data_IF_014297511178
#
_entry.id   IF_014297511178
#
_cell.length_a   1.000
_cell.length_b   1.000
_cell.length_c   1.000
_cell.angle_alpha   90.00
_cell.angle_beta   90.00
_cell.angle_gamma   90.00
#
_symmetry.space_group_name_H-M   'P 1'
#
loop_
_entity.id
_entity.type
_entity.pdbx_description
1 polymer ?
#
# COMPACT_ATOMS: atom_id res chain seq x y z
N UNK A 1 -21.36 12.10 12.42
CA UNK A 1 -20.22 12.25 12.34
C UNK A 1 -19.65 11.12 11.39
N UNK A 2 -19.07 10.91 10.34
CA UNK A 2 -18.17 9.29 9.39
C UNK A 2 -17.60 8.69 10.57
N UNK A 3 -17.54 7.88 10.80
CA UNK A 3 -16.49 6.74 11.79
C UNK A 3 -15.35 5.73 10.29
N UNK A 4 -14.26 6.29 10.74
CA UNK A 4 -13.15 5.84 9.57
C UNK A 4 -12.36 5.02 10.19
N UNK A 5 -12.09 3.54 9.74
CA UNK A 5 -11.27 2.61 10.09
C UNK A 5 -10.09 2.49 9.05
N UNK A 6 -8.60 2.60 9.82
CA UNK A 6 -7.25 2.71 9.03
C UNK A 6 -7.02 1.50 9.07
N UNK A 7 -6.65 0.37 8.64
CA UNK A 7 -6.03 -0.75 8.76
C UNK A 7 -4.81 -0.50 8.47
N UNK A 8 -3.87 -1.16 8.77
CA UNK A 8 -2.65 -0.87 9.12
C UNK A 8 -1.94 0.42 9.49
N UNK A 9 -2.75 1.04 10.56
CA UNK A 9 -2.50 2.54 10.96
C UNK A 9 -0.60 2.79 10.96
N UNK A 10 -0.41 2.23 11.70
CA UNK A 10 1.52 2.21 11.49
C UNK A 10 2.15 1.77 10.59
N UNK A 11 1.44 1.54 9.58
CA UNK A 11 2.55 1.16 8.33
C UNK A 11 2.75 2.30 7.97
N UNK A 12 3.85 2.86 6.90
CA UNK A 12 3.90 4.08 5.77
C UNK A 12 2.36 4.44 5.32
N UNK A 13 2.32 4.17 4.97
CA UNK A 13 0.65 4.11 3.70
C UNK A 13 -0.73 4.30 4.72
N UNK A 14 -0.88 3.60 6.06
CA UNK A 14 -1.90 3.94 6.64
C UNK A 14 -1.62 5.16 7.88
N UNK A 15 -0.91 5.18 8.65
CA UNK A 15 -0.51 6.65 8.97
C UNK A 15 -0.08 7.72 8.10
N UNK A 16 0.09 7.87 6.96
CA UNK A 16 0.27 8.71 5.90
C UNK A 16 -1.53 8.99 5.79
N UNK A 17 -2.17 8.50 5.54
CA UNK A 17 -3.93 8.57 5.27
C UNK A 17 -4.28 9.10 6.74
N UNK A 18 -3.88 8.56 8.29
CA UNK A 18 -4.56 8.96 8.87
C UNK A 18 -4.23 10.46 9.35
N UNK A 19 -2.55 10.90 8.95
CA UNK A 19 -2.34 12.34 8.92
C UNK A 19 -3.53 13.53 8.16
N UNK A 20 -3.53 12.78 6.72
CA UNK A 20 -4.61 13.50 5.83
C UNK A 20 -5.67 13.60 6.43
N UNK A 21 -6.19 12.75 7.12
CA UNK A 21 -7.73 12.35 7.65
C UNK A 21 -8.12 13.69 8.65
N UNK A 22 -6.93 14.15 9.35
CA UNK A 22 -6.81 14.69 10.62
C UNK A 22 -6.72 16.04 10.09
N UNK A 23 -6.25 16.44 9.23
CA UNK A 23 -5.97 17.90 8.91
C UNK A 23 -7.46 17.70 7.45
N UNK A 24 -8.38 17.45 7.51
CA UNK A 24 -9.40 17.90 6.90
C UNK A 24 -10.46 18.48 7.59
N UNK A 25 -11.03 19.51 7.13
CA UNK A 25 -12.40 20.12 7.87
C UNK A 25 -13.54 20.12 7.79
N UNK A 26 -13.76 18.37 7.32
CA UNK A 26 -14.86 17.78 7.50
C UNK A 26 -14.97 16.92 8.92
N UNK A 27 -15.54 16.61 9.73
CA UNK A 27 -15.69 16.03 11.00
C UNK A 27 -15.66 14.84 11.36
N UNK A 28 -14.56 13.95 10.67
CA UNK A 28 -14.55 12.50 10.81
C UNK A 28 -14.13 12.01 12.16
N UNK A 29 -14.66 10.66 12.61
CA UNK A 29 -14.09 10.46 13.54
C UNK A 29 -13.08 9.20 12.93
N UNK A 30 -11.67 9.23 13.24
CA UNK A 30 -10.58 8.22 12.65
C UNK A 30 -10.17 7.43 13.72
N UNK A 31 -10.50 5.83 13.18
CA UNK A 31 -10.17 4.73 14.17
C UNK A 31 -8.38 4.15 13.69
N UNK A 32 -7.76 4.18 14.02
CA UNK A 32 -6.19 3.07 14.04
C UNK A 32 -6.68 1.95 14.19
N UNK A 33 -6.81 1.43 13.75
CA UNK A 33 -6.61 -0.33 13.45
C UNK A 33 -5.44 -1.04 13.32
N UNK A 34 -4.65 -1.58 14.79
CA UNK A 34 -3.04 -1.92 15.02
C UNK A 34 -3.21 -3.36 16.09
N UNK A 35 -2.57 -3.87 15.56
CA UNK A 35 -1.71 -5.06 16.59
C UNK A 35 -1.88 -4.82 17.41
N UNK A 36 -0.53 -3.96 17.89
CA UNK A 36 -0.48 -3.53 19.24
C UNK A 36 -0.36 -2.01 19.44
N UNK A 37 -1.28 -1.93 20.51
CA UNK A 37 -1.94 -0.35 21.09
C UNK A 37 -1.27 0.68 21.45
N UNK A 38 -0.48 -0.37 22.09
CA UNK A 38 0.71 0.85 22.69
C UNK A 38 1.75 1.24 22.26
N UNK A 39 2.18 0.49 20.95
CA UNK A 39 3.25 1.25 19.79
C UNK A 39 2.15 1.90 19.28
N UNK A 40 1.07 1.81 18.97
CA UNK A 40 -0.16 2.55 17.57
C UNK A 40 -0.01 4.09 18.73
N UNK A 41 -0.35 4.01 20.14
CA UNK A 41 -0.80 5.52 21.07
C UNK A 41 0.58 5.87 21.03
N UNK A 42 1.75 5.41 21.13
CA UNK A 42 3.36 6.06 20.89
C UNK A 42 3.42 6.51 19.67
N UNK A 43 3.49 6.07 18.71
CA UNK A 43 3.30 6.45 17.26
C UNK A 43 2.56 7.89 17.05
N UNK A 44 1.13 8.18 17.62
CA UNK A 44 0.41 9.00 17.27
C UNK A 44 -0.04 9.63 18.77
N UNK A 45 1.32 9.99 19.36
CA UNK A 45 0.34 10.61 20.59
C UNK A 45 -0.08 11.85 20.68
N UNK A 46 0.95 12.63 19.25
CA UNK A 46 0.19 14.23 19.24
C UNK A 46 -1.08 14.51 18.52
N UNK A 47 -1.66 12.81 18.03
CA UNK A 47 -3.27 13.40 17.70
C UNK A 47 -3.71 12.98 18.72
N UNK A 48 -4.84 14.57 18.93
CA UNK A 48 -6.03 14.21 19.86
C UNK A 48 -7.54 13.51 19.66
N UNK A 49 -7.34 13.23 18.32
CA UNK A 49 -8.90 12.77 18.34
C UNK A 49 -8.69 11.75 17.20
N UNK A 50 -7.38 10.57 17.49
CA UNK A 50 -7.48 9.36 16.71
C UNK A 50 -8.35 8.69 18.12
N UNK A 51 -8.79 7.77 17.86
CA UNK A 51 -9.03 6.14 18.46
C UNK A 51 -8.51 5.39 18.12
N UNK A 52 -8.21 4.07 18.92
CA UNK A 52 -7.34 3.17 18.97
C UNK A 52 -8.15 1.55 18.88
N UNK A 53 -8.11 1.10 17.86
CA UNK A 53 -9.09 -0.42 17.55
C UNK A 53 -8.00 -1.73 17.41
N UNK A 54 -8.17 -2.81 18.21
CA UNK A 54 -7.09 -3.81 17.83
C UNK A 54 -7.26 -4.69 16.52
N UNK A 55 -6.99 -4.54 15.85
CA UNK A 55 -7.09 -5.41 14.67
C UNK A 55 -6.02 -6.07 14.03
N UNK A 56 -6.03 -7.22 13.67
CA UNK A 56 -4.98 -8.15 13.47
C UNK A 56 -5.78 -9.26 11.88
N UNK A 57 -5.18 -9.21 10.72
CA UNK A 57 -5.58 -9.92 10.84
C UNK A 57 -4.96 -11.53 10.30
N UNK A 58 -4.49 -11.41 11.41
CA UNK A 58 -4.52 -13.05 11.56
C UNK A 58 -5.28 -13.19 12.42
N UNK A 59 -6.03 -13.09 12.98
CA UNK A 59 -6.60 -13.27 14.34
C UNK A 59 -8.16 -12.68 13.81
N UNK A 60 -8.88 -13.40 13.89
CA UNK A 60 -10.11 -13.11 12.86
C UNK A 60 -11.17 -12.34 14.25
N UNK A 61 -10.72 -12.77 15.67
CA UNK A 61 -11.80 -12.45 17.03
C UNK A 61 -11.58 -11.19 16.94
N UNK A 62 -10.61 -10.51 16.13
CA UNK A 62 -10.45 -9.14 16.58
C UNK A 62 -11.44 -7.99 15.71
N UNK A 63 -12.16 -8.84 14.26
CA UNK A 63 -12.71 -7.98 13.81
C UNK A 63 -14.27 -7.65 14.03
N UNK A 64 -14.72 -8.16 14.69
CA UNK A 64 -16.19 -7.77 15.50
C UNK A 64 -16.31 -6.50 16.24
N UNK A 65 -15.07 -6.71 16.81
CA UNK A 65 -15.05 -5.23 17.83
C UNK A 65 -14.66 -4.19 17.45
N UNK A 66 -13.35 -4.49 15.89
CA UNK A 66 -12.54 -3.16 15.30
C UNK A 66 -13.86 -2.60 14.17
N UNK A 67 -15.21 -3.28 13.95
CA UNK A 67 -16.02 -2.95 13.04
C UNK A 67 -16.95 -2.48 13.41
N UNK A 68 -17.04 -2.69 14.43
CA UNK A 68 -18.63 -2.05 15.59
C UNK A 68 -18.55 -0.63 14.79
N UNK A 69 -20.05 -0.08 15.26
CA UNK A 69 -19.89 1.43 14.65
C UNK A 69 -18.85 1.84 13.56
N UNK A 70 -18.38 1.06 12.40
CA UNK A 70 -17.66 1.79 11.83
C UNK A 70 -18.70 2.10 10.03
N UNK A 71 -18.01 3.09 9.35
CA UNK A 71 -19.12 3.63 8.33
C UNK A 71 -17.91 3.18 7.29
N UNK A 72 -17.21 3.90 7.14
CA UNK A 72 -16.05 3.27 5.81
C UNK A 72 -14.82 2.55 6.41
N UNK A 73 -14.26 1.37 5.86
CA UNK A 73 -12.89 1.12 6.07
C UNK A 73 -11.65 1.36 4.79
N UNK A 74 -10.95 2.07 5.41
CA UNK A 74 -9.49 1.91 4.67
C UNK A 74 -8.56 0.70 5.08
N UNK A 75 -8.77 -0.27 3.67
CA UNK A 75 -8.29 -1.84 3.54
C UNK A 75 -6.97 -1.52 2.75
N UNK A 76 -6.10 -2.41 3.50
CA UNK A 76 -4.99 -2.50 3.66
C UNK A 76 -4.29 -3.65 3.71
N UNK A 77 -3.57 -4.10 2.63
CA UNK A 77 -3.09 -5.79 2.93
C UNK A 77 -1.81 -6.21 3.15
N UNK A 78 -1.41 -6.36 4.56
CA UNK A 78 0.32 -6.61 4.55
C UNK A 78 0.70 -7.24 3.78
N UNK A 79 2.03 -6.96 3.24
CA UNK A 79 2.63 -7.69 2.37
C UNK A 79 3.08 -9.42 2.64
N UNK A 80 3.02 -9.91 3.69
CA UNK A 80 3.34 -11.28 3.68
C UNK A 80 1.84 -11.89 3.79
N UNK A 81 1.04 -11.19 3.69
CA UNK A 81 -0.39 -12.04 3.47
C UNK A 81 -0.73 -12.29 2.03
N UNK A 82 -0.54 -13.30 1.70
CA UNK A 82 -1.23 -13.90 0.31
C UNK A 82 -2.11 -14.49 -0.10
N UNK A 83 -2.49 -15.26 1.11
CA UNK A 83 -3.93 -16.20 1.19
C UNK A 83 -5.18 -15.71 1.37
N UNK A 84 -5.82 -15.43 0.44
CA UNK A 84 -7.29 -14.28 0.59
C UNK A 84 -8.51 -15.07 0.82
N UNK A 85 -8.43 -15.99 0.77
CA UNK A 85 -9.53 -16.99 1.47
C UNK A 85 -9.37 -17.37 2.85
N UNK A 86 -8.44 -17.59 3.27
CA UNK A 86 -7.77 -17.70 4.89
C UNK A 86 -8.03 -16.27 5.71
N UNK A 87 -7.35 -15.08 5.07
CA UNK A 87 -7.43 -14.20 6.09
C UNK A 87 -8.14 -13.12 5.48
N UNK A 88 -8.74 -13.03 4.09
CA UNK A 88 -9.65 -11.64 3.60
C UNK A 88 -11.51 -12.16 3.54
N UNK A 89 -11.53 -13.70 3.24
CA UNK A 89 -13.00 -13.99 3.41
C UNK A 89 -13.84 -13.93 4.53
N UNK A 90 -13.05 -14.37 5.76
CA UNK A 90 -13.75 -14.30 6.77
C UNK A 90 -13.89 -12.26 7.29
N UNK A 91 -12.90 -11.26 7.15
CA UNK A 91 -12.70 -10.20 7.14
C UNK A 91 -14.13 -10.04 6.78
N UNK A 92 -14.29 -9.89 5.05
CA UNK A 92 -14.95 -9.65 4.25
C UNK A 92 -16.49 -9.80 4.59
N UNK A 93 -16.89 -11.40 4.92
CA UNK A 93 -18.24 -11.46 5.66
C UNK A 93 -18.04 -10.41 6.83
N UNK A 94 -17.38 -10.22 7.58
CA UNK A 94 -17.80 -9.56 9.21
C UNK A 94 -17.96 -8.47 8.51
N UNK A 95 -17.59 -7.46 7.45
CA UNK A 95 -17.85 -6.22 7.18
C UNK A 95 -19.29 -6.10 6.70
N UNK A 96 -19.50 -6.77 6.04
CA UNK A 96 -21.04 -7.74 5.65
C UNK A 96 -22.21 -7.94 6.41
N UNK A 97 -21.91 -8.39 7.74
CA UNK A 97 -22.82 -8.41 8.75
C UNK A 97 -22.51 -7.26 9.67
N UNK A 98 -21.69 -6.89 9.61
CA UNK A 98 -21.80 -5.83 10.55
C UNK A 98 -22.00 -4.03 9.54
N UNK A 99 -22.26 -4.50 8.63
CA UNK A 99 -23.12 -3.62 7.59
C UNK A 99 -22.07 -2.21 7.68
N UNK A 100 -21.23 -2.79 7.34
CA UNK A 100 -19.97 -1.80 7.12
C UNK A 100 -19.79 -1.75 5.33
N UNK A 101 -20.55 -0.64 4.86
CA UNK A 101 -21.11 -0.18 3.59
C UNK A 101 -20.04 0.22 2.64
N UNK A 102 -18.62 0.70 3.09
CA UNK A 102 -17.93 1.60 2.58
C UNK A 102 -16.74 1.04 2.21
N UNK A 103 -15.66 0.44 1.55
CA UNK A 103 -14.68 0.19 1.37
C UNK A 103 -13.76 0.85 0.50
N UNK A 104 -12.61 1.38 0.88
CA UNK A 104 -11.62 2.17 0.26
C UNK A 104 -10.04 0.89 0.48
N UNK A 105 -10.51 0.47 -0.88
CA UNK A 105 -8.96 -0.69 -0.74
C UNK A 105 -7.70 -0.37 -1.61
N UNK A 106 -6.89 -0.56 -0.56
CA UNK A 106 -5.15 -0.20 -1.16
C UNK A 106 -4.98 -1.15 -2.28
N UNK A 107 -4.77 -1.35 -3.38
CA UNK A 107 -4.67 -2.41 -4.36
C UNK A 107 -3.12 -1.92 -4.88
N UNK A 108 -2.94 -2.28 -6.34
CA UNK A 108 -1.54 -2.32 -6.72
C UNK A 108 -2.43 -2.06 -8.35
N UNK A 109 -2.01 -0.87 -9.32
CA UNK A 109 -1.72 -1.00 -10.92
C UNK A 109 -1.29 -1.99 -11.30
N UNK A 110 -2.60 -2.29 -12.43
CA UNK A 110 -2.61 -3.12 -13.47
C UNK A 110 -3.29 -4.66 -12.65
N UNK A 111 -3.63 -4.51 -10.81
CA UNK A 111 -4.61 -5.99 -10.42
C UNK A 111 -5.09 -6.58 -11.66
N UNK A 112 -6.49 -5.60 -12.22
CA UNK A 112 -7.14 -6.30 -13.57
C UNK A 112 -6.94 -6.96 -14.57
N UNK A 113 -5.10 -7.02 -14.32
CA UNK A 113 -4.62 -7.71 -15.06
C UNK A 113 -4.18 -8.88 -14.80
N UNK A 114 -4.49 -9.43 -13.83
CA UNK A 114 -3.41 -10.69 -13.24
C UNK A 114 -4.83 -11.26 -11.98
N UNK A 115 -5.03 -12.24 -12.45
CA UNK A 115 -5.97 -13.26 -12.33
C UNK A 115 -5.26 -14.18 -10.69
N UNK A 116 -3.88 -13.67 -10.49
CA UNK A 116 -2.86 -14.58 -10.07
C UNK A 116 -2.64 -13.72 -8.78
N UNK A 117 -2.34 -12.68 -9.03
CA UNK A 117 -2.18 -11.90 -7.29
C UNK A 117 -2.92 -11.78 -6.31
N UNK A 118 -2.69 -11.70 -5.20
CA UNK A 118 -3.59 -11.49 -4.00
C UNK A 118 -4.46 -10.10 -3.98
N UNK A 119 -4.02 -8.62 -4.53
CA UNK A 119 -5.10 -7.52 -4.76
C UNK A 119 -6.08 -7.79 -5.84
N UNK A 120 -5.97 -8.80 -7.04
CA UNK A 120 -7.10 -8.84 -7.61
C UNK A 120 -8.34 -9.61 -6.92
N UNK A 121 -7.56 -11.08 -6.25
CA UNK A 121 -8.25 -11.71 -5.88
C UNK A 121 -9.31 -10.79 -4.56
N UNK A 122 -8.93 -9.76 -3.72
CA UNK A 122 -9.63 -8.95 -2.86
C UNK A 122 -10.41 -8.15 -3.18
N UNK A 123 -10.34 -7.62 -4.60
CA UNK A 123 -11.05 -6.98 -5.35
C UNK A 123 -12.48 -7.58 -5.57
N UNK A 124 -12.27 -9.01 -6.33
CA UNK A 124 -13.04 -10.00 -6.77
C UNK A 124 -13.70 -10.25 -5.77
N UNK A 125 -13.46 -10.31 -4.77
CA UNK A 125 -13.93 -10.88 -3.30
C UNK A 125 -14.58 -10.18 -2.79
N UNK A 126 -14.33 -8.55 -2.79
CA UNK A 126 -15.38 -7.54 -2.40
C UNK A 126 -16.45 -7.21 -2.94
N UNK A 127 -16.29 -7.58 -4.30
CA UNK A 127 -17.36 -7.01 -5.37
C UNK A 127 -18.44 -8.29 -5.17
N UNK A 128 -17.79 -9.42 -5.01
CA UNK A 128 -19.04 -10.78 -4.71
C UNK A 128 -19.54 -10.42 -3.29
N UNK A 129 -19.15 -9.81 -2.25
CA UNK A 129 -19.89 -9.79 -1.39
C UNK A 129 -21.21 -8.66 -1.59
N UNK A 130 -20.83 -7.82 -2.87
CA UNK A 130 -21.98 -6.54 -2.87
C UNK A 130 -21.66 -5.81 -1.71
N UNK A 131 -19.78 -5.50 -1.46
CA UNK A 131 -19.83 -4.24 -0.83
C UNK A 131 -19.49 -2.89 -1.81
N UNK A 132 -19.84 -1.89 -1.45
CA UNK A 132 -19.25 -0.50 -1.84
C UNK A 132 -17.61 -0.39 -1.94
N UNK A 133 -17.55 0.00 -2.74
CA UNK A 133 -16.06 -0.31 -2.89
C UNK A 133 -15.49 0.94 -3.75
N UNK A 134 -14.34 1.62 -3.34
CA UNK A 134 -12.90 2.63 -4.38
C UNK A 134 -11.89 1.63 -4.16
N UNK A 135 -11.07 1.43 -5.31
CA UNK A 135 -9.79 0.42 -6.13
C UNK A 135 -9.02 1.48 -5.60
N UNK A 136 -7.96 1.85 -4.97
CA UNK A 136 -6.96 2.51 -5.02
C UNK A 136 -5.87 1.90 -6.10
N UNK A 137 -4.94 1.76 -6.95
CA UNK A 137 -4.26 1.17 -8.21
C UNK A 137 -2.93 2.17 -7.79
N UNK A 138 -1.93 1.89 -6.93
CA UNK A 138 -0.79 2.82 -6.85
C UNK A 138 -0.20 2.50 -8.05
N UNK A 139 0.51 2.84 -8.50
CA UNK A 139 2.27 2.05 -8.77
C UNK A 139 3.39 2.26 -8.05
N UNK A 140 4.39 2.28 -8.62
CA UNK A 140 5.65 1.89 -7.36
C UNK A 140 5.71 3.24 -6.62
N UNK A 141 5.70 3.08 -4.87
CA UNK A 141 6.39 3.66 -4.08
C UNK A 141 7.59 4.44 -4.02
N UNK A 142 7.69 5.63 -3.97
CA UNK A 142 8.83 6.08 -4.11
C UNK A 142 9.33 5.93 -2.85
N UNK A 143 9.16 5.64 -1.79
CA UNK A 143 9.18 5.09 -0.31
C UNK A 143 9.87 4.01 -0.06
N UNK A 144 9.86 3.03 -1.27
CA UNK A 144 10.83 2.17 -1.30
C UNK A 144 12.47 2.38 -1.21
N UNK A 145 12.67 3.27 -1.64
CA UNK A 145 13.92 3.93 -1.96
C UNK A 145 14.41 4.26 -0.31
N UNK A 146 13.67 4.21 0.65
CA UNK A 146 13.78 4.92 2.11
C UNK A 146 13.83 4.17 3.05
N UNK A 147 12.89 2.97 2.55
CA UNK A 147 12.46 1.83 3.57
C UNK A 147 13.17 0.20 2.80
N UNK A 148 12.73 -0.39 2.03
CA UNK A 148 12.85 -1.54 1.67
C UNK A 148 14.26 -1.79 1.11
N UNK A 149 14.96 -0.83 0.22
CA UNK A 149 16.51 -0.74 -0.42
C UNK A 149 16.93 0.07 0.59
N UNK A 150 16.87 1.23 1.68
CA UNK A 150 17.27 1.78 2.40
C UNK A 150 18.51 0.75 3.10
N UNK A 151 18.59 -0.32 3.64
CA UNK A 151 19.76 -1.01 4.06
C UNK A 151 21.29 -1.22 3.18
N UNK A 152 20.68 -1.25 1.78
CA UNK A 152 21.93 -1.73 0.78
C UNK A 152 22.30 -0.39 0.63
N UNK A 153 21.34 0.68 0.75
CA UNK A 153 22.04 2.15 0.23
C UNK A 153 22.74 2.39 1.13
N UNK A 154 22.54 2.44 2.89
CA UNK A 154 23.37 3.20 3.60
C UNK A 154 24.32 2.03 3.75
N UNK A 155 24.74 0.90 3.85
CA UNK A 155 25.83 -0.24 4.35
C UNK A 155 26.63 -0.71 3.01
N UNK A 156 26.18 -0.15 1.88
CA UNK A 156 27.25 -0.31 0.55
C UNK A 156 26.77 0.80 -0.60
N UNK A 157 26.37 1.59 -0.55
CA UNK A 157 25.88 2.55 -1.38
C UNK A 157 25.46 1.98 -2.52
N UNK A 158 24.43 1.14 -2.69
CA UNK A 158 23.78 0.64 -3.77
C UNK A 158 22.42 0.34 -3.64
N UNK A 159 22.10 0.20 -5.26
CA UNK A 159 20.84 -0.10 -5.21
C UNK A 159 20.61 -1.76 -5.67
N UNK A 160 20.20 -2.81 -5.27
CA UNK A 160 20.95 -3.74 -6.11
C UNK A 160 19.39 -4.93 -5.96
N UNK A 161 19.35 -4.65 -7.60
CA UNK A 161 17.71 -5.05 -7.58
C UNK A 161 17.83 -6.11 -8.98
N UNK A 162 17.00 -6.92 -9.55
CA UNK A 162 16.67 -7.65 -11.00
C UNK A 162 16.39 -7.01 -11.90
N UNK A 163 15.99 -5.25 -11.91
CA UNK A 163 15.12 -4.55 -12.75
C UNK A 163 15.76 -4.58 -13.90
N UNK A 164 17.01 -4.63 -14.24
CA UNK A 164 17.83 -4.18 -15.38
C UNK A 164 17.17 -3.00 -16.11
N UNK A 165 16.77 -2.66 -17.21
CA UNK A 165 16.26 -1.35 -18.10
C UNK A 165 14.50 -1.35 -17.70
N UNK A 166 14.09 -2.27 -16.86
CA UNK A 166 12.97 -1.95 -16.84
C UNK A 166 12.15 -0.66 -16.10
N UNK A 167 11.08 0.05 -16.73
CA UNK A 167 10.70 1.04 -16.12
C UNK A 167 9.51 0.94 -15.37
N UNK A 168 9.46 1.79 -14.56
CA UNK A 168 8.82 1.54 -13.23
C UNK A 168 8.24 3.34 -13.21
N UNK A 169 6.70 3.16 -13.05
CA UNK A 169 5.93 4.28 -12.75
C UNK A 169 6.32 5.12 -11.08
N UNK A 170 6.26 6.03 -10.55
CA UNK A 170 7.18 6.32 -9.19
C UNK A 170 5.73 6.92 -8.39
N UNK A 171 5.27 6.96 -7.44
CA UNK A 171 4.82 7.23 -6.75
C UNK A 171 4.75 7.67 -5.58
N UNK A 172 4.47 8.94 -5.27
CA UNK A 172 4.96 9.07 -3.37
C UNK A 172 3.73 8.73 -2.22
N UNK A 173 3.69 8.28 -1.45
CA UNK A 173 2.68 7.87 -0.25
C UNK A 173 2.25 9.13 -0.08
N UNK A 174 2.23 9.98 -0.14
CA UNK A 174 1.67 11.42 0.46
C UNK A 174 0.40 11.64 -0.60
N UNK A 175 0.91 11.51 -1.79
CA UNK A 175 0.05 11.55 -3.12
C UNK A 175 -1.26 10.55 -2.74
N UNK A 176 -0.89 9.01 -2.38
CA UNK A 176 -1.82 8.42 -2.38
C UNK A 176 -2.36 8.41 -0.89
N UNK A 177 -1.78 8.51 -0.15
CA UNK A 177 -2.43 9.33 1.23
C UNK A 177 -3.39 9.99 1.26
N UNK A 178 -3.26 11.34 0.35
CA UNK A 178 -4.42 12.21 -0.18
C UNK A 178 -5.35 12.04 -0.77
N UNK A 179 -4.89 11.16 -1.55
CA UNK A 179 -6.63 10.83 -2.64
C UNK A 179 -7.33 9.70 -1.90
N UNK A 180 -6.57 8.84 -0.74
CA UNK A 180 -7.38 8.45 0.12
C UNK A 180 -7.84 8.64 1.21
N UNK A 181 -7.39 9.56 1.81
CA UNK A 181 -8.24 11.02 2.53
C UNK A 181 -9.50 11.22 2.15
N UNK A 182 -9.32 11.82 0.74
CA UNK A 182 -10.55 12.37 0.09
C UNK A 182 -11.48 10.97 -0.04
N UNK A 183 -11.24 10.03 -0.99
CA UNK A 183 -12.19 9.02 -1.08
C UNK A 183 -12.93 8.49 0.05
N UNK A 184 -12.29 8.46 0.87
CA UNK A 184 -12.91 7.73 1.92
C UNK A 184 -13.56 8.72 2.52
N UNK A 185 -13.71 10.05 2.54
CA UNK A 185 -14.66 11.17 3.20
C UNK A 185 -15.53 11.72 2.17
N UNK A 186 -15.14 11.66 0.10
CA UNK A 186 -16.53 11.94 -0.56
C UNK A 186 -16.66 10.97 -1.24
N UNK A 187 -16.79 9.44 -0.60
CA UNK A 187 -16.59 7.73 -0.97
C UNK A 187 -17.94 8.29 -2.18
N UNK A 188 -19.20 8.84 -2.05
CA UNK A 188 -20.36 9.23 -3.13
C UNK A 188 -19.64 8.88 -3.83
N UNK A 189 -18.73 10.15 -4.33
CA UNK A 189 -18.67 10.58 -5.57
C UNK A 189 -17.17 9.25 -6.56
N UNK A 190 -17.01 8.31 -6.03
CA UNK A 190 -16.23 7.83 -6.57
C UNK A 190 -16.41 6.25 -6.13
N UNK A 191 -18.17 5.62 -5.94
CA UNK A 191 -18.44 4.66 -5.54
C UNK A 191 -18.24 3.73 -6.54
N UNK A 192 -17.54 2.51 -6.34
CA UNK A 192 -17.02 1.31 -7.14
C UNK A 192 -16.56 1.76 -8.40
N UNK A 193 -15.78 2.64 -7.96
CA UNK A 193 -14.54 2.74 -9.37
C UNK A 193 -13.24 2.48 -8.60
N UNK A 194 -12.13 2.32 -9.95
CA UNK A 194 -10.74 1.68 -9.74
C UNK A 194 -10.29 2.60 -10.30
N UNK A 195 -9.15 3.84 -9.85
CA UNK A 195 -8.73 4.96 -9.50
C UNK A 195 -7.22 4.39 -9.68
N UNK A 196 -6.51 4.47 -10.58
CA UNK A 196 -4.87 4.22 -11.29
C UNK A 196 -4.74 5.73 -10.84
N UNK A 197 -3.62 5.25 -9.65
CA UNK A 197 -2.35 6.50 -9.05
C UNK A 197 -1.15 6.09 -9.96
N UNK A 198 -0.69 7.08 -10.34
CA UNK A 198 0.62 7.44 -10.75
C UNK A 198 1.43 8.64 -10.77
N UNK A 199 2.67 8.47 -10.32
CA UNK A 199 3.83 9.55 -11.04
C UNK A 199 3.28 10.04 -12.57
N UNK A 200 3.99 11.25 -13.18
CA UNK A 200 3.81 11.51 -14.01
C UNK A 200 4.88 11.60 -15.26
N UNK A 201 5.80 10.37 -15.01
CA UNK A 201 6.50 9.66 -15.90
C UNK A 201 7.70 8.46 -15.45
N UNK A 202 8.03 7.58 -16.63
CA UNK A 202 8.56 6.71 -16.14
C UNK A 202 10.13 6.09 -15.90
N UNK A 203 10.53 6.30 -14.61
CA UNK A 203 12.15 5.96 -15.18
C UNK A 203 12.82 4.29 -14.47
N UNK A 204 13.44 4.06 -15.08
CA UNK A 204 14.19 3.09 -14.66
C UNK A 204 15.27 3.42 -13.78
N UNK A 205 16.01 2.47 -12.47
CA UNK A 205 16.50 2.36 -11.49
C UNK A 205 18.03 3.07 -11.64
N UNK A 206 18.42 2.88 -12.57
CA UNK A 206 19.90 3.87 -12.78
C UNK A 206 19.70 5.78 -13.18
N UNK A 207 18.18 5.78 -14.17
CA UNK A 207 18.26 7.26 -13.89
C UNK A 207 17.64 8.05 -12.90
N UNK A 208 17.22 7.39 -12.05
CA UNK A 208 16.51 7.06 -9.98
C UNK A 208 17.45 7.67 -9.47
N UNK A 209 18.72 6.74 -9.67
CA UNK A 209 20.15 6.57 -8.75
C UNK A 209 20.99 7.88 -9.58
N UNK A 210 20.96 8.38 -10.88
CA UNK A 210 21.40 9.61 -11.39
C UNK A 210 20.98 10.63 -10.79
N UNK A 211 19.81 10.86 -10.66
CA UNK A 211 18.77 11.78 -10.06
C UNK A 211 18.99 12.06 -8.53
N UNK A 212 19.23 11.00 -7.76
CA UNK A 212 19.41 11.02 -6.11
C UNK A 212 21.07 11.34 -6.01
N UNK A 213 21.90 10.86 -6.55
CA UNK A 213 23.17 11.39 -6.79
C UNK A 213 23.52 12.67 -7.05
N UNK A 214 22.85 13.29 -8.52
CA UNK A 214 22.93 15.07 -8.64
C UNK A 214 21.91 15.66 -7.09
N UNK A 215 21.38 15.64 -6.73
CA UNK A 215 20.73 16.50 -5.74
C UNK A 215 21.47 16.22 -4.46
N UNK A 216 21.47 15.58 -4.00
CA UNK A 216 22.62 14.66 -2.79
C UNK A 216 23.55 14.72 -2.71
N UNK A 217 24.35 14.89 -3.51
CA UNK A 217 26.06 14.71 -3.51
C UNK A 217 26.63 13.26 -3.48
N UNK A 218 25.46 12.40 -3.06
CA UNK A 218 25.50 11.10 -3.03
C UNK A 218 26.61 10.05 -3.99
N UNK A 219 26.61 8.97 -3.58
CA UNK A 219 27.78 8.30 -4.75
C UNK A 219 27.04 6.66 -5.01
N UNK A 220 25.69 6.65 -4.97
CA UNK A 220 24.83 5.41 -5.25
C UNK A 220 25.11 4.70 -6.19
N UNK A 221 25.20 3.31 -6.12
CA UNK A 221 25.44 2.73 -7.64
C UNK A 221 24.03 1.98 -7.70
N UNK A 222 23.30 1.96 -8.60
CA UNK A 222 22.55 0.71 -9.51
C UNK A 222 23.33 -0.48 -9.73
N UNK A 223 23.39 -1.51 -9.15
CA UNK A 223 23.79 -2.72 -9.66
C UNK A 223 22.61 -3.65 -10.08
N UNK A 224 22.82 -3.93 -11.48
CA UNK A 224 21.81 -4.74 -12.18
C UNK A 224 21.80 -6.09 -11.92
N UNK A 225 21.63 -7.40 -11.51
CA UNK A 225 21.71 -8.30 -11.01
C UNK A 225 20.53 -9.39 -12.28
N UNK A 226 20.74 -10.83 -12.02
CA UNK A 226 19.86 -11.65 -12.62
C UNK A 226 19.03 -12.57 -11.17
N UNK A 227 17.99 -12.52 -11.87
CA UNK A 227 17.10 -13.17 -10.33
C UNK A 227 17.92 -14.21 -9.54
N UNK A 228 18.55 -15.13 -9.69
CA UNK A 228 19.39 -16.39 -9.10
C UNK A 228 20.05 -15.46 -8.36
N UNK A 229 20.81 -14.77 -8.54
CA UNK A 229 22.18 -13.50 -7.71
C UNK A 229 21.77 -12.84 -6.84
N UNK A 230 20.09 -12.14 -6.85
CA UNK A 230 19.80 -11.42 -6.60
C UNK A 230 19.16 -12.67 -5.26
N UNK A 231 18.42 -13.52 -5.54
CA UNK A 231 17.99 -14.46 -4.30
C UNK A 231 19.13 -14.84 -3.43
N UNK A 232 20.46 -15.25 -3.45
CA UNK A 232 21.19 -15.50 -3.16
C UNK A 232 21.71 -14.47 -1.99
N UNK A 233 21.66 -12.93 -2.61
CA UNK A 233 22.33 -12.00 -2.08
C UNK A 233 20.93 -11.80 -0.96
N UNK A 234 19.93 -11.74 -1.27
CA UNK A 234 18.75 -11.44 -0.38
C UNK A 234 18.78 -12.60 1.43
N UNK A 235 19.06 -13.80 0.19
CA UNK A 235 19.12 -15.19 1.30
C UNK A 235 20.43 -15.05 2.39
N UNK A 236 21.42 -14.43 2.15
CA UNK A 236 22.80 -14.45 2.90
C UNK A 236 22.32 -13.29 3.47
N UNK A 237 21.83 -11.92 3.57
CA UNK A 237 21.05 -10.68 4.31
C UNK A 237 19.99 -11.38 5.37
N UNK A 238 19.53 -12.50 5.18
CA UNK A 238 18.50 -13.55 6.40
C UNK A 238 16.80 -12.92 5.98
N UNK A 239 16.89 -12.81 4.83
CA UNK A 239 15.64 -11.86 4.28
C UNK A 239 14.58 -13.64 4.14
N UNK A 240 13.56 -13.82 4.46
CA UNK A 240 12.47 -14.80 4.06
C UNK A 240 11.91 -14.39 2.63
N UNK A 241 12.06 -16.04 2.43
CA UNK A 241 12.18 -16.58 0.82
C UNK A 241 10.63 -15.64 0.50
N UNK A 242 9.93 -15.92 0.77
CA UNK A 242 8.55 -15.49 0.44
C UNK A 242 8.71 -13.69 0.47
N UNK A 243 9.42 -13.07 0.74
CA UNK A 243 9.45 -11.73 0.18
C UNK A 243 10.38 -11.33 -0.39
N UNK A 244 11.60 -12.51 -1.01
CA UNK A 244 12.65 -11.85 -2.14
C UNK A 244 11.60 -12.57 -3.40
N UNK A 245 10.89 -13.40 -3.16
CA UNK A 245 10.09 -14.28 -4.42
C UNK A 245 9.35 -13.02 -4.67
N UNK A 246 8.32 -12.28 -4.02
CA UNK A 246 7.41 -10.89 -4.29
C UNK A 246 8.65 -10.10 -4.82
N UNK A 247 10.04 -9.69 -4.03
CA UNK A 247 11.28 -8.57 -4.46
C UNK A 247 11.19 -8.83 -6.28
N UNK A 248 11.46 -10.40 -6.01
CA UNK A 248 11.95 -10.50 -7.49
C UNK A 248 10.65 -10.50 -8.65
N UNK A 249 9.84 -10.63 -8.46
CA UNK A 249 8.59 -10.23 -9.14
C UNK A 249 8.17 -9.50 -9.76
N UNK A 250 8.30 -8.31 -8.39
CA UNK A 250 7.38 -6.90 -8.34
C UNK A 250 8.79 -6.12 -9.71
N UNK A 251 10.24 -6.48 -9.62
CA UNK A 251 11.55 -5.63 -10.12
C UNK A 251 12.20 -6.58 -11.43
N UNK A 252 11.76 -7.77 -11.72
CA UNK A 252 11.88 -8.49 -12.87
C UNK A 252 10.57 -8.27 -13.95
N UNK A 253 9.50 -8.33 -13.78
CA UNK A 253 8.09 -8.65 -14.51
C UNK A 253 8.76 -6.75 -15.73
N UNK A 254 8.83 -5.83 -14.87
CA UNK A 254 8.98 -4.81 -16.03
C UNK A 254 9.86 -4.71 -16.43
N UNK A 255 10.90 -5.46 -16.51
CA UNK A 255 12.04 -5.87 -17.81
C UNK A 255 11.23 -6.24 -19.63
N UNK A 256 10.56 -6.89 -19.45
CA UNK A 256 9.71 -7.76 -19.87
C UNK A 256 8.56 -7.30 -20.50
N UNK A 257 7.73 -6.39 -19.96
CA UNK A 257 6.80 -5.92 -20.25
C UNK A 257 7.07 -4.51 -20.52
N UNK A 258 5.73 -4.06 -20.99
CA UNK A 258 5.83 -2.78 -22.10
C UNK A 258 5.51 -1.62 -19.99
N UNK A 259 6.63 -0.37 -20.38
CA UNK A 259 6.07 0.29 -19.39
C UNK A 259 4.37 0.59 -18.57
N UNK A 260 4.46 0.74 -17.87
CA UNK A 260 2.89 1.13 -17.19
C UNK A 260 2.58 2.55 -17.68
N UNK A 261 1.28 2.36 -17.99
CA UNK A 261 0.49 3.83 -18.27
C UNK A 261 0.52 4.69 -17.49
N UNK A 262 0.57 5.66 -17.72
CA UNK A 262 0.17 7.02 -16.69
C UNK A 262 -0.92 7.29 -16.86
N UNK A 263 -1.72 7.01 -15.58
CA UNK A 263 -2.77 7.65 -15.48
C UNK A 263 -2.96 9.26 -15.20
N UNK A 264 -3.97 10.02 -15.44
CA UNK A 264 -4.39 11.48 -15.46
C UNK A 264 -5.15 11.65 -13.88
N UNK A 265 -5.80 10.68 -13.42
CA UNK A 265 -6.72 10.46 -12.17
C UNK A 265 -6.47 11.23 -11.48
N UNK A 266 -4.75 11.67 -10.84
CA UNK A 266 -4.62 11.97 -9.99
C UNK A 266 -5.23 13.80 -10.07
N UNK A 267 -5.01 14.19 -11.79
CA UNK A 267 -5.43 15.80 -11.91
C UNK A 267 -6.97 16.19 -11.88
N UNK A 268 -7.82 14.81 -11.92
CA UNK A 268 -9.38 14.92 -11.98
C UNK A 268 -9.79 15.03 -10.23
N UNK A 269 -9.16 14.57 -9.33
CA UNK A 269 -9.49 14.52 -8.10
C UNK A 269 -9.47 16.12 -7.72
#
# INVERSE_FOLDING_TARGET
MKNILVTGATGNVGAAVIKHLQCQEQPVQVFAGARNLVSAKEKFRDYKALEYVQFDFEQPGTFESAFRNIDTVFLLRPPHISDVNKYFRPLVSVLKEKQVGQIVFLSVQGAEKSKVIPHHKIETLIVEYGLDHVFLRPAYFMQNLTTTLLPDIRSKQKIILPAGKGKFNWIDIENIAEIAALTLIRFSDYKNQAIELTGYENRDFQEVVDLINAETGAQIEYQRVNPLKFYRIKKQQGMARGMIMVMIMLHFLPRIMKPPNISKSYELL
#
